data_IF_655436782900
#
_entry.id   IF_655436782900
#
_cell.length_a   1.000
_cell.length_b   1.000
_cell.length_c   1.000
_cell.angle_alpha   90.00
_cell.angle_beta   90.00
_cell.angle_gamma   90.00
#
_symmetry.space_group_name_H-M   'P 1'
#
loop_
_entity.id
_entity.type
_entity.pdbx_description
1 polymer ?
#
# COMPACT_ATOMS: atom_id res chain seq x y z
N UNK A 1 -2.51 -4.01 -12.36
CA UNK A 1 -1.78 -3.35 -10.85
C UNK A 1 -1.98 -4.12 -10.11
N UNK A 2 -0.98 -4.60 -8.79
CA UNK A 2 -1.51 -4.85 -7.67
C UNK A 2 -1.43 -6.48 -7.57
N UNK A 3 -2.02 -7.03 -8.53
CA UNK A 3 -1.60 -8.80 -8.81
C UNK A 3 -0.49 -9.11 -8.24
N UNK A 4 0.26 -9.96 -7.06
CA UNK A 4 1.13 -10.76 -6.87
C UNK A 4 1.68 -11.66 -7.89
N UNK A 5 2.57 -11.99 -8.39
CA UNK A 5 2.78 -12.70 -9.39
C UNK A 5 4.36 -13.50 -9.38
N UNK A 6 4.65 -14.80 -9.46
CA UNK A 6 5.75 -15.80 -9.33
C UNK A 6 5.62 -15.99 -10.68
N UNK A 7 7.25 -15.83 -11.57
CA UNK A 7 7.10 -16.71 -12.81
C UNK A 7 8.40 -17.64 -13.15
N UNK A 8 8.31 -19.03 -13.52
CA UNK A 8 9.09 -19.55 -13.44
C UNK A 8 9.48 -19.84 -15.08
N UNK A 9 10.51 -20.01 -15.20
CA UNK A 9 10.91 -20.78 -16.86
C UNK A 9 10.92 -22.08 -17.33
N UNK A 10 9.77 -22.76 -17.54
CA UNK A 10 10.13 -23.86 -17.91
C UNK A 10 10.93 -24.68 -18.85
N UNK A 11 11.05 -23.79 -19.70
CA UNK A 11 12.20 -23.98 -20.75
C UNK A 11 12.26 -22.55 -21.12
N UNK A 12 13.32 -22.94 -22.46
CA UNK A 12 13.96 -21.86 -22.62
C UNK A 12 12.91 -20.84 -24.01
N UNK A 13 13.04 -19.24 -23.76
CA UNK A 13 12.10 -18.48 -23.82
C UNK A 13 12.45 -17.51 -23.37
N UNK A 14 11.69 -16.37 -24.86
CA UNK A 14 12.11 -14.80 -24.44
C UNK A 14 10.80 -13.89 -24.24
N UNK A 15 10.52 -13.37 -23.10
CA UNK A 15 9.60 -13.03 -22.83
C UNK A 15 9.86 -11.32 -22.67
N UNK A 16 8.73 -10.22 -23.21
CA UNK A 16 8.54 -9.06 -22.89
C UNK A 16 7.46 -8.34 -22.29
N UNK A 17 7.54 -7.59 -21.80
CA UNK A 17 6.25 -6.76 -20.43
C UNK A 17 6.25 -5.40 -20.88
N UNK A 18 5.13 -5.26 -20.95
CA UNK A 18 4.56 -3.38 -21.14
C UNK A 18 3.97 -3.38 -19.83
N UNK A 19 4.43 -2.44 -19.17
CA UNK A 19 3.47 -1.56 -18.31
C UNK A 19 2.97 -0.06 -18.90
N UNK A 20 1.72 0.03 -18.68
CA UNK A 20 1.19 1.18 -18.58
C UNK A 20 0.32 2.06 -17.43
N UNK A 21 0.17 2.87 -17.53
CA UNK A 21 -0.60 3.89 -16.41
C UNK A 21 -2.29 3.69 -16.23
N UNK A 22 -2.81 3.17 -15.03
CA UNK A 22 -4.71 2.58 -15.34
C UNK A 22 -5.01 4.17 -15.06
N UNK A 23 -4.34 4.69 -13.88
CA UNK A 23 -5.01 5.78 -13.10
C UNK A 23 -4.45 7.25 -13.97
N UNK A 24 -4.63 7.96 -13.56
CA UNK A 24 -4.49 9.94 -13.51
C UNK A 24 -3.03 10.15 -13.59
N UNK A 25 -2.16 10.44 -15.15
CA UNK A 25 -0.65 10.35 -14.74
C UNK A 25 -0.36 11.43 -13.32
N UNK A 26 -0.47 11.95 -12.98
CA UNK A 26 -0.45 13.08 -11.83
C UNK A 26 -0.66 11.88 -10.41
N UNK A 27 -1.33 10.82 -10.58
CA UNK A 27 -1.46 9.79 -9.11
C UNK A 27 0.14 9.23 -8.71
N UNK A 28 0.55 9.09 -10.39
CA UNK A 28 2.11 8.49 -9.51
C UNK A 28 3.35 8.98 -9.49
N UNK A 29 4.42 8.60 -8.60
CA UNK A 29 5.40 9.15 -8.96
C UNK A 29 6.69 9.74 -9.81
N UNK A 30 6.90 11.19 -9.99
CA UNK A 30 7.84 11.42 -10.92
C UNK A 30 8.95 10.63 -10.94
N UNK A 31 9.61 10.60 -10.03
CA UNK A 31 10.91 10.04 -9.69
C UNK A 31 10.69 8.02 -9.73
N UNK A 32 9.46 7.42 -10.13
CA UNK A 32 9.17 6.07 -10.59
C UNK A 32 10.08 5.24 -11.72
N UNK A 33 11.00 5.28 -12.33
CA UNK A 33 11.54 4.55 -14.13
C UNK A 33 11.14 3.25 -13.88
N UNK A 34 10.43 2.62 -13.06
CA UNK A 34 10.10 0.90 -13.00
C UNK A 34 8.82 0.30 -12.81
N UNK A 35 8.00 1.45 -12.10
CA UNK A 35 6.31 1.23 -12.10
C UNK A 35 6.35 0.27 -10.33
N UNK A 36 7.32 0.41 -9.75
CA UNK A 36 7.49 -0.43 -8.12
C UNK A 36 6.92 0.95 -7.14
N UNK A 37 6.79 2.16 -7.64
CA UNK A 37 6.77 3.07 -6.05
C UNK A 37 5.10 3.26 -6.43
N UNK A 38 4.82 3.31 -4.60
CA UNK A 38 3.40 3.49 -4.38
C UNK A 38 2.74 4.84 -4.86
N UNK A 39 1.68 4.69 -5.40
CA UNK A 39 0.85 6.07 -5.66
C UNK A 39 1.33 7.21 -4.80
N UNK A 40 1.42 8.24 -5.41
CA UNK A 40 1.59 9.48 -4.10
C UNK A 40 1.23 9.32 -3.08
N UNK A 41 -0.21 9.14 -3.29
CA UNK A 41 -1.42 9.49 -2.77
C UNK A 41 -1.46 8.54 -1.13
N UNK A 42 -0.88 7.46 -1.58
CA UNK A 42 -0.91 5.75 -0.91
C UNK A 42 0.65 6.25 0.08
N UNK A 43 1.84 6.57 -0.57
CA UNK A 43 2.44 7.23 -0.12
C UNK A 43 2.76 8.40 1.31
N UNK A 44 1.95 9.15 1.07
CA UNK A 44 1.61 9.88 1.41
C UNK A 44 0.37 9.54 3.01
N UNK A 45 -0.40 8.83 2.81
CA UNK A 45 -1.09 8.43 4.05
C UNK A 45 -0.10 6.98 4.84
N UNK A 46 1.21 7.08 4.26
CA UNK A 46 1.62 5.54 4.95
C UNK A 46 2.77 6.79 6.29
N UNK A 47 2.87 7.86 5.31
CA UNK A 47 3.95 8.66 6.22
C UNK A 47 3.08 9.48 7.22
N UNK A 48 1.73 9.86 7.24
CA UNK A 48 0.92 10.08 8.06
C UNK A 48 0.45 8.79 9.49
N UNK A 49 0.10 7.90 8.48
CA UNK A 49 0.24 7.15 9.76
C UNK A 49 1.22 6.96 10.91
N UNK A 50 2.71 6.94 10.18
CA UNK A 50 4.01 6.84 11.01
C UNK A 50 3.86 7.95 12.09
N UNK A 51 3.37 9.02 11.94
CA UNK A 51 3.41 10.22 12.64
C UNK A 51 1.80 9.48 13.66
N UNK A 52 0.96 9.58 13.37
CA UNK A 52 0.32 9.17 14.01
C UNK A 52 0.48 7.73 14.97
N UNK A 53 1.44 6.95 14.82
CA UNK A 53 1.93 5.67 15.53
C UNK A 53 2.95 6.30 16.58
N UNK A 54 4.18 7.07 16.07
CA UNK A 54 4.88 8.18 16.84
C UNK A 54 3.93 8.45 18.11
N UNK A 55 2.82 9.06 17.95
CA UNK A 55 2.09 9.91 18.99
C UNK A 55 1.64 8.88 20.07
N UNK A 56 1.14 7.18 19.55
CA UNK A 56 0.72 6.36 20.32
C UNK A 56 1.58 6.14 20.92
N UNK A 57 2.75 5.86 20.52
CA UNK A 57 4.03 5.16 21.17
C UNK A 57 4.49 6.11 22.62
N UNK A 58 4.31 7.18 23.27
CA UNK A 58 4.37 7.78 23.97
C UNK A 58 3.09 7.21 25.04
N UNK A 59 2.20 6.02 25.25
CA UNK A 59 1.62 5.62 26.01
C UNK A 59 2.55 4.43 26.32
N UNK A 60 2.02 3.75 27.75
CA UNK A 60 2.22 2.16 28.27
C UNK A 60 2.13 1.58 27.02
N UNK A 61 2.90 0.70 26.88
CA UNK A 61 2.81 -0.87 25.91
C UNK A 61 1.31 -1.18 25.52
N UNK A 62 0.50 -1.75 26.74
CA UNK A 62 -0.74 -1.92 26.68
C UNK A 62 -1.62 -1.28 26.52
N UNK A 63 -2.01 0.36 26.62
CA UNK A 63 -2.63 1.10 26.37
C UNK A 63 -2.35 1.36 24.79
N UNK A 64 -1.15 1.46 24.18
CA UNK A 64 -0.92 1.72 22.52
C UNK A 64 -1.41 0.19 22.27
N UNK A 65 -1.36 -1.01 22.62
CA UNK A 65 -1.51 -2.20 21.90
C UNK A 65 -3.19 -1.55 21.99
N UNK A 66 -3.81 -1.64 23.02
CA UNK A 66 -5.10 -1.34 22.80
C UNK A 66 -5.91 -0.55 21.20
N UNK A 67 -5.01 0.70 21.66
CA UNK A 67 -5.53 1.65 20.79
C UNK A 67 -4.98 1.06 18.94
N UNK A 68 -3.74 0.07 18.77
CA UNK A 68 -3.51 0.25 17.75
C UNK A 68 -4.38 -0.63 17.13
N UNK A 69 -5.16 -1.74 17.93
CA UNK A 69 -5.79 -2.51 17.65
C UNK A 69 -7.03 -1.96 16.94
N UNK A 70 -7.90 -0.98 17.85
CA UNK A 70 -9.25 -0.43 17.66
C UNK A 70 -8.78 0.59 16.26
N UNK A 71 -7.60 1.17 15.86
CA UNK A 71 -7.04 2.11 14.55
C UNK A 71 -7.23 0.83 13.15
N UNK A 72 -6.74 0.05 13.69
CA UNK A 72 -7.06 -1.53 12.18
C UNK A 72 -8.21 -1.59 12.50
N UNK A 73 -9.44 -1.91 12.88
CA UNK A 73 -10.27 -1.78 12.82
C UNK A 73 -11.01 -1.01 12.07
N UNK A 74 -11.09 0.40 12.71
CA UNK A 74 -11.33 1.49 12.33
C UNK A 74 -11.09 1.71 10.51
N UNK A 75 -9.64 1.59 10.30
CA UNK A 75 -9.51 1.59 9.04
C UNK A 75 -10.12 0.07 7.77
N UNK A 76 -10.27 -0.79 8.57
CA UNK A 76 -11.36 -2.03 8.13
C UNK A 76 -12.32 -1.30 7.44
N UNK A 77 -13.39 -1.32 8.49
CA UNK A 77 -14.71 -0.45 8.67
C UNK A 77 -14.54 0.53 7.48
N UNK A 78 -13.93 1.28 7.45
CA UNK A 78 -14.08 2.82 6.97
C UNK A 78 -13.26 2.89 5.14
N UNK A 79 -12.33 2.01 4.99
CA UNK A 79 -11.50 2.04 3.99
C UNK A 79 -11.56 1.00 3.19
N UNK A 80 -12.17 -0.44 3.44
CA UNK A 80 -12.07 -1.51 3.08
C UNK A 80 -13.73 -1.58 2.35
N UNK A 81 -13.69 -2.26 0.99
CA UNK A 81 -14.81 -2.07 -0.11
C UNK A 81 -15.69 -3.12 0.68
N UNK A 82 -17.04 -3.16 0.88
CA UNK A 82 -18.04 -4.06 1.57
C UNK A 82 -18.59 -4.88 0.00
N UNK A 83 -18.40 -4.14 -0.88
CA UNK A 83 -18.55 -5.41 -2.67
C UNK A 83 -17.36 -6.24 -2.90
N UNK A 84 -17.74 -7.22 -2.16
CA UNK A 84 -17.39 -8.51 -2.58
C UNK A 84 -18.38 -9.39 -3.48
N UNK A 85 -18.72 -9.01 -4.11
CA UNK A 85 -19.24 -9.81 -5.81
C UNK A 85 -18.31 -9.60 -6.60
#
# INVERSE_FOLDING_TARGET
>A
ALWFHNVISEEFGVGVNIFWKHLPSECYDKTDTYGNKDPTAASRAAQILDRALKTLAELPEEYRDFYARRMVLHIQEKAYSRNFE
#
